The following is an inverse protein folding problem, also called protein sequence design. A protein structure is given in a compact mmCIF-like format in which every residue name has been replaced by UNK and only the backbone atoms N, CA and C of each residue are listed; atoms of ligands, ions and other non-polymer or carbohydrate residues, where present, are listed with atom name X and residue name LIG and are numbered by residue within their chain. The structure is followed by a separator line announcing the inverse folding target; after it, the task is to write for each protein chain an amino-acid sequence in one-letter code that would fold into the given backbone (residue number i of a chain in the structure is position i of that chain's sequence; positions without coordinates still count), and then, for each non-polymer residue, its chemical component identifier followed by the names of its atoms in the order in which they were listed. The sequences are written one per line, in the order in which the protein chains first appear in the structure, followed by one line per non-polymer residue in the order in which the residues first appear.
data_IF_502927984066
#
_entry.id   IF_502927984066
#
_cell.length_a   1.000
_cell.length_b   1.000
_cell.length_c   1.000
_cell.angle_alpha   90.00
_cell.angle_beta   90.00
_cell.angle_gamma   90.00
#
_symmetry.space_group_name_H-M   'P 1'
#
loop_
_entity.id
_entity.type
_entity.pdbx_description
1 polymer ?
#
# COMPACT_ATOMS: atom_id res chain seq x y z
N UNK A 1 18.52 -2.22 10.30
CA UNK A 1 17.03 -2.59 11.18
C UNK A 1 16.14 -3.32 10.23
N UNK A 2 15.45 -4.60 10.90
CA UNK A 2 14.64 -5.48 10.34
C UNK A 2 13.25 -4.91 9.99
N UNK A 3 12.62 -4.42 8.64
CA UNK A 3 11.80 -4.16 8.19
C UNK A 3 10.77 -4.66 8.82
N UNK A 4 9.83 -4.46 10.13
CA UNK A 4 8.31 -4.70 10.70
C UNK A 4 7.68 -5.52 9.47
N UNK A 5 7.80 -6.81 9.25
CA UNK A 5 7.33 -7.57 8.33
C UNK A 5 5.94 -7.70 8.36
N UNK A 6 5.14 -6.29 9.30
CA UNK A 6 3.41 -6.61 9.78
C UNK A 6 2.82 -5.00 9.23
N UNK A 7 3.69 -3.77 8.76
CA UNK A 7 3.34 -2.47 8.08
C UNK A 7 3.07 -2.94 6.58
N UNK A 8 1.97 -3.08 5.58
CA UNK A 8 1.68 -3.12 4.46
C UNK A 8 1.72 -0.87 4.40
N UNK A 9 2.84 -1.05 3.82
CA UNK A 9 2.80 0.54 3.37
C UNK A 9 3.47 1.72 4.56
N UNK A 10 4.38 0.82 5.48
CA UNK A 10 5.26 1.67 6.39
C UNK A 10 6.19 2.61 5.62
N UNK A 11 6.73 4.01 7.05
CA UNK A 11 7.03 4.69 6.58
C UNK A 11 8.56 4.25 5.59
N UNK A 12 9.01 4.94 4.92
CA UNK A 12 10.47 4.67 3.64
C UNK A 12 11.98 5.15 4.98
N UNK A 13 11.87 3.87 5.79
CA UNK A 13 12.79 4.05 6.51
C UNK A 13 14.67 4.27 5.26
N UNK A 14 14.38 3.67 4.30
CA UNK A 14 15.56 4.17 3.28
C UNK A 14 16.08 5.48 2.57
N UNK A 15 15.01 6.34 2.84
CA UNK A 15 14.62 7.70 1.93
C UNK A 15 15.83 8.54 2.43
N UNK A 16 16.34 9.01 1.39
CA UNK A 16 17.79 9.90 1.89
C UNK A 16 17.40 11.31 2.02
N UNK A 17 17.44 11.90 2.98
CA UNK A 17 16.83 13.07 3.87
C UNK A 17 17.04 13.91 3.33
N UNK A 18 18.66 14.06 2.54
CA UNK A 18 18.82 14.79 1.72
C UNK A 18 18.37 15.43 0.20
N UNK A 19 17.87 14.54 -0.32
CA UNK A 19 16.77 14.35 -1.46
C UNK A 19 15.50 14.63 -1.06
N UNK A 20 14.76 14.68 0.12
CA UNK A 20 13.57 14.97 0.38
C UNK A 20 12.74 16.26 0.15
N UNK A 21 12.40 16.50 -1.19
CA UNK A 21 11.51 18.47 -1.36
C UNK A 21 11.06 18.67 0.22
N UNK A 22 11.19 19.92 0.20
CA UNK A 22 10.47 20.80 1.27
C UNK A 22 9.19 20.41 1.15
N UNK A 23 8.11 20.47 1.95
CA UNK A 23 6.31 20.57 1.90
C UNK A 23 5.80 21.76 0.92
N UNK A 24 6.30 22.67 0.84
CA UNK A 24 6.51 24.01 -0.31
C UNK A 24 6.93 23.23 -1.58
N UNK A 25 7.68 22.76 -1.59
CA UNK A 25 8.78 22.33 -2.69
C UNK A 25 7.51 21.31 -3.93
N UNK A 26 7.34 20.37 -2.69
CA UNK A 26 6.08 19.34 -3.60
C UNK A 26 5.25 19.83 -3.86
N UNK A 27 3.87 20.76 -2.88
CA UNK A 27 2.74 21.82 -3.68
C UNK A 27 3.23 22.40 -4.60
N UNK A 28 4.19 23.38 -4.64
CA UNK A 28 4.36 23.91 -6.41
C UNK A 28 4.48 22.85 -7.08
N UNK A 29 5.25 22.04 -6.96
CA UNK A 29 5.21 21.35 -8.11
C UNK A 29 3.85 20.36 -8.51
N UNK A 30 3.33 20.10 -7.56
CA UNK A 30 1.79 19.71 -8.28
C UNK A 30 1.04 20.56 -8.85
N UNK A 31 1.05 22.04 -8.40
CA UNK A 31 0.18 22.79 -9.00
C UNK A 31 0.61 23.15 -9.84
N UNK A 32 2.06 23.50 -10.51
CA UNK A 32 2.79 23.46 -12.02
C UNK A 32 2.49 22.09 -12.71
N UNK A 33 2.07 21.10 -12.07
CA UNK A 33 1.58 20.40 -12.88
C UNK A 33 0.57 20.42 -13.57
N UNK A 34 -0.50 20.85 -12.76
CA UNK A 34 -1.86 20.99 -12.97
C UNK A 34 -2.08 22.06 -13.87
N UNK A 35 -1.05 23.18 -14.09
CA UNK A 35 -0.75 24.12 -14.90
C UNK A 35 -0.67 24.07 -16.13
N UNK A 36 -0.31 22.95 -15.94
CA UNK A 36 0.87 22.66 -17.58
C UNK A 36 0.61 21.44 -18.41
N UNK A 37 -0.48 20.77 -17.74
CA UNK A 37 -1.60 19.80 -18.58
C UNK A 37 -0.97 18.59 -18.62
N UNK A 38 0.37 18.18 -18.42
CA UNK A 38 1.51 17.02 -18.85
C UNK A 38 1.12 15.45 -17.68
N UNK A 39 1.01 16.16 -16.70
CA UNK A 39 0.69 15.15 -15.64
C UNK A 39 -0.48 15.20 -15.05
N UNK A 40 -2.06 15.97 -16.05
CA UNK A 40 -3.20 15.79 -15.45
C UNK A 40 -3.89 14.48 -15.20
N UNK A 41 -3.36 13.12 -15.79
CA UNK A 41 -4.12 12.10 -14.97
C UNK A 41 -3.57 11.85 -13.69
N UNK A 42 -1.90 12.09 -13.51
CA UNK A 42 -1.25 11.99 -11.78
C UNK A 42 -2.35 12.53 -10.91
N UNK A 43 -2.70 13.96 -11.25
CA UNK A 43 -2.88 14.95 -10.44
C UNK A 43 -4.43 14.75 -10.12
N UNK A 44 -5.15 14.28 -11.46
CA UNK A 44 -6.52 13.30 -10.82
C UNK A 44 -6.69 11.99 -10.28
N UNK A 45 -5.86 11.46 -10.01
CA UNK A 45 -5.55 10.09 -9.29
C UNK A 45 -5.39 10.00 -7.87
N UNK A 46 -4.59 11.23 -8.00
CA UNK A 46 -4.27 11.60 -6.62
C UNK A 46 -5.29 12.30 -5.68
N UNK A 47 -5.89 13.48 -6.17
CA UNK A 47 -7.26 13.81 -5.69
C UNK A 47 -8.24 13.19 -5.37
N UNK A 48 -8.27 12.17 -6.77
CA UNK A 48 -9.50 10.82 -6.35
C UNK A 48 -9.31 10.10 -4.91
N UNK A 49 -8.15 9.46 -5.04
CA UNK A 49 -8.03 8.54 -3.95
C UNK A 49 -7.74 9.20 -2.61
N UNK A 50 -7.12 10.83 -2.23
CA UNK A 50 -7.56 11.79 -0.85
C UNK A 50 -9.04 11.39 -1.21
N UNK A 51 -9.77 11.78 -1.68
CA UNK A 51 -11.29 12.02 -1.61
C UNK A 51 -11.67 10.44 -0.80
N UNK A 52 -11.08 9.52 -1.32
CA UNK A 52 -10.96 8.14 -1.08
C UNK A 52 -11.00 7.78 0.30
N UNK A 53 -9.94 8.43 0.81
CA UNK A 53 -9.10 8.31 1.91
C UNK A 53 -10.09 9.31 3.12
N UNK A 54 -10.60 10.21 2.99
CA UNK A 54 -11.07 10.94 3.37
C UNK A 54 -13.40 10.20 3.82
N UNK A 55 -13.71 9.59 2.16
CA UNK A 55 -14.39 8.62 3.07
C UNK A 55 -14.18 7.44 3.72
N UNK A 56 -12.98 6.66 3.61
CA UNK A 56 -12.56 5.97 4.61
C UNK A 56 -12.97 6.11 5.74
N UNK A 57 -11.72 7.49 6.15
CA UNK A 57 -12.28 8.03 7.54
C UNK A 57 -13.57 8.59 8.06
N UNK A 58 -14.17 8.98 7.16
CA UNK A 58 -15.88 9.15 7.56
C UNK A 58 -16.26 8.15 7.83
N UNK A 59 -16.09 7.45 7.29
CA UNK A 59 -16.95 5.84 7.21
C UNK A 59 -16.73 5.46 8.67
N UNK A 60 -14.95 5.19 9.12
CA UNK A 60 -14.86 5.06 10.74
C UNK A 60 -15.33 5.91 11.28
N UNK A 61 -15.45 6.75 11.22
CA UNK A 61 -16.02 7.61 12.49
C UNK A 61 -17.70 7.56 12.13
N UNK A 62 -18.32 6.87 11.25
CA UNK A 62 -19.50 7.12 11.47
C UNK A 62 -19.87 5.73 12.23
N UNK A 63 -19.09 4.67 11.97
CA UNK A 63 -19.17 3.53 12.84
C UNK A 63 -18.76 3.42 14.10
N UNK A 64 -18.27 4.15 14.45
CA UNK A 64 -17.89 4.27 15.54
C UNK A 64 -19.06 5.48 16.32
N UNK A 65 -19.86 6.04 15.76
CA UNK A 65 -20.70 6.91 16.61
C UNK A 65 -22.32 5.77 16.55
N UNK A 66 -22.68 5.71 15.38
CA UNK A 66 -23.26 4.14 15.02
C UNK A 66 -23.85 3.57 13.97
N UNK A 67 -22.79 2.18 14.58
CA UNK A 67 -22.78 0.57 13.96
C UNK A 67 -23.97 0.58 13.02
N UNK A 68 -24.61 0.63 13.19
CA UNK A 68 -26.39 0.44 12.83
C UNK A 68 -27.19 1.04 11.60
N UNK A 69 -26.53 2.41 11.65
CA UNK A 69 -26.74 3.48 9.80
C UNK A 69 -26.44 2.78 8.93
N UNK A 70 -25.16 1.66 8.67
CA UNK A 70 -24.29 2.15 7.55
C UNK A 70 -24.99 0.89 6.71
N UNK A 71 -25.05 1.45 5.48
CA UNK A 71 -25.23 0.65 4.10
C UNK A 71 -24.25 -0.47 4.37
N UNK A 72 -24.74 -1.78 4.22
CA UNK A 72 -24.03 -3.11 4.04
C UNK A 72 -23.10 -3.25 3.10
N UNK A 73 -23.43 -2.76 1.83
CA UNK A 73 -22.35 -2.68 0.83
C UNK A 73 -21.24 -1.48 1.24
N UNK A 74 -21.98 -0.42 1.87
CA UNK A 74 -20.27 0.05 2.25
C UNK A 74 -19.78 0.01 3.47
N UNK A 75 -20.58 -0.64 4.59
CA UNK A 75 -19.44 -1.82 5.27
C UNK A 75 -18.47 -2.88 4.48
N UNK A 76 -19.00 -3.44 3.74
CA UNK A 76 -18.49 -4.19 2.96
C UNK A 76 -16.92 -3.77 1.74
N UNK A 77 -16.91 -2.66 1.00
CA UNK A 77 -16.10 -2.36 0.53
C UNK A 77 -15.17 -1.41 1.66
N UNK A 78 -15.50 -0.60 2.72
CA UNK A 78 -14.88 0.07 3.16
C UNK A 78 -13.92 -0.70 4.20
N UNK A 79 -14.62 -1.72 4.91
CA UNK A 79 -13.63 -2.99 5.37
C UNK A 79 -12.70 -3.66 4.73
N UNK A 80 -12.95 -3.92 3.39
CA UNK A 80 -12.03 -4.43 2.31
C UNK A 80 -11.18 -3.39 2.17
N UNK A 81 -11.25 -2.49 2.13
CA UNK A 81 -10.12 -1.09 1.86
C UNK A 81 -9.35 -1.02 3.31
N UNK A 82 -9.82 -1.00 4.36
CA UNK A 82 -9.25 -1.04 5.69
C UNK A 82 -7.92 -1.37 5.66
N UNK A 83 -9.03 -3.37 5.97
CA UNK A 83 -7.86 -4.23 5.70
C UNK A 83 -6.68 -4.27 4.89
N UNK A 84 -7.35 -4.18 4.00
CA UNK A 84 -5.81 -4.28 2.96
C UNK A 84 -5.27 -3.01 2.94
N UNK A 85 -5.03 -1.73 3.12
CA UNK A 85 -4.90 -0.46 3.61
C UNK A 85 -3.62 -0.90 1.89
N UNK A 86 -4.92 -0.72 0.81
CA UNK A 86 -4.64 -0.95 -0.89
C UNK A 86 -4.20 0.57 -1.01
N UNK A 87 -5.61 1.69 -0.40
CA UNK A 87 -5.16 2.95 -0.47
C UNK A 87 -4.84 3.56 0.84
N UNK A 88 -3.96 4.36 0.86
CA UNK A 88 -3.34 4.84 1.82
C UNK A 88 -2.13 6.05 1.86
N UNK A 89 -2.18 6.70 2.52
CA UNK A 89 -1.30 8.26 2.35
C UNK A 89 0.39 7.54 1.48
N UNK A 90 1.41 6.78 2.47
CA UNK A 90 2.33 6.92 1.97
C UNK A 90 2.20 5.78 0.58
N UNK A 91 1.53 5.36 0.13
CA UNK A 91 1.01 5.20 -1.84
C UNK A 91 1.03 6.53 -2.48
N UNK A 92 0.15 7.91 -2.21
CA UNK A 92 0.14 8.69 -2.90
C UNK A 92 1.50 9.73 -2.36
N UNK A 93 2.31 9.76 -1.19
CA UNK A 93 3.30 10.42 -0.99
C UNK A 93 4.40 9.41 -1.85
N UNK A 94 4.11 8.46 -1.94
CA UNK A 94 5.34 7.51 -2.95
C UNK A 94 5.04 8.16 -4.57
N UNK A 95 4.53 8.10 -4.93
CA UNK A 95 4.15 8.20 -6.48
C UNK A 95 4.58 9.72 -6.73
N UNK A 96 3.78 10.56 -5.89
CA UNK A 96 4.58 11.78 -5.99
C UNK A 96 5.51 11.95 -5.99
N UNK A 97 6.53 12.02 -4.72
CA UNK A 97 7.82 11.96 -5.02
C UNK A 97 8.53 10.97 -6.09
N UNK A 98 8.06 9.73 -6.37
CA UNK A 98 8.72 9.71 -7.65
C UNK A 98 8.59 10.50 -8.88
N UNK A 99 7.14 10.97 -9.06
CA UNK A 99 7.26 11.94 -10.47
C UNK A 99 7.91 13.29 -9.98
N UNK A 100 8.39 13.71 -8.84
CA UNK A 100 8.96 15.10 -8.32
C UNK A 100 10.29 14.82 -8.57
N UNK A 101 10.96 13.37 -8.31
CA UNK A 101 12.55 13.32 -8.91
C UNK A 101 12.68 12.85 -10.08
N UNK A 102 11.85 12.52 -10.92
CA UNK A 102 11.88 12.11 -12.33
C UNK A 102 12.15 13.91 -13.26
N UNK A 103 11.47 14.53 -12.38
CA UNK A 103 11.26 15.54 -13.28
C UNK A 103 12.16 16.42 -12.45
N UNK A 104 12.93 16.42 -11.80
CA UNK A 104 14.40 16.98 -11.18
C UNK A 104 15.17 16.19 -12.16
N UNK A 105 15.00 14.77 -12.40
CA UNK A 105 15.90 14.44 -12.95
C UNK A 105 16.25 14.33 -14.68
N UNK A 106 14.93 14.66 -15.19
CA UNK A 106 14.73 14.89 -16.64
C UNK A 106 15.35 16.75 -16.89
N UNK A 107 15.37 17.59 -16.29
CA UNK A 107 15.97 18.99 -15.68
C UNK A 107 17.30 19.13 -15.71
N UNK A 108 18.18 18.01 -15.47
CA UNK A 108 19.48 17.60 -15.17
C UNK A 108 20.19 17.97 -16.60
N UNK A 109 20.72 19.39 -17.16
CA UNK A 109 21.49 19.57 -18.31
C UNK A 109 23.24 19.34 -18.04
N UNK A 110 23.56 18.42 -18.77
CA UNK A 110 24.76 18.33 -19.07
C UNK A 110 25.28 17.98 -20.21
N UNK A 111 24.52 18.72 -21.47
CA UNK A 111 24.69 19.47 -22.50
C UNK A 111 25.20 20.85 -22.26
N UNK A 112 24.95 21.41 -21.90
CA UNK A 112 25.54 22.66 -22.00
C UNK A 112 26.85 23.07 -21.62
N UNK A 113 27.21 22.68 -19.93
CA UNK A 113 28.53 22.62 -19.76
C UNK A 113 29.57 21.90 -20.72
N UNK A 114 29.28 20.79 -21.33
CA UNK A 114 30.16 20.27 -22.22
C UNK A 114 30.02 20.87 -23.56
N UNK A 115 29.12 21.76 -24.31
CA UNK A 115 29.25 22.50 -25.44
C UNK A 115 30.25 23.41 -25.17
N UNK A 116 30.27 24.24 -23.76
CA UNK A 116 30.94 25.59 -23.51
C UNK A 116 32.28 24.79 -23.43
N UNK A 117 33.03 23.69 -22.63
CA UNK A 117 34.20 23.29 -22.94
C UNK A 117 34.54 22.76 -24.04
N UNK A 118 34.01 22.18 -24.85
CA UNK A 118 34.29 22.01 -26.70
C UNK A 118 33.99 23.57 -27.22
N UNK A 119 33.87 24.65 -26.86
CA UNK A 119 33.83 25.62 -27.84
C UNK A 119 34.87 26.45 -26.98
N UNK A 120 35.72 26.53 -25.84
CA UNK A 120 36.61 27.09 -24.93
C UNK A 120 37.43 26.25 -25.57
N UNK A 121 37.75 24.90 -25.67
CA UNK A 121 38.96 24.30 -26.29
C UNK A 121 39.42 25.12 -27.48
N UNK A 122 38.42 24.49 -28.26
CA UNK A 122 38.55 25.54 -29.65
C UNK A 122 38.96 26.85 -29.66
N UNK A 123 38.76 27.49 -28.91
CA UNK A 123 39.02 28.95 -29.33
C UNK A 123 40.41 29.17 -28.17
N UNK A 124 40.77 27.97 -27.59
CA UNK A 124 42.20 28.14 -26.96
C UNK A 124 42.88 27.66 -27.72
N UNK A 125 43.11 26.56 -28.54
CA UNK A 125 43.90 26.56 -30.24
C UNK A 125 43.69 27.01 -30.80
N UNK A 126 43.06 28.03 -31.08
CA UNK A 126 43.45 29.40 -31.60
C UNK A 126 44.02 30.85 -31.26
N UNK A 127 44.40 30.56 -29.89
CA UNK A 127 45.09 31.78 -29.78
C UNK A 127 46.81 31.78 -29.19
N UNK A 128 47.73 32.77 -29.70
CA UNK A 128 48.69 32.41 -29.53
C UNK A 128 49.31 32.84 -28.71
N UNK A 129 50.32 31.85 -27.60
CA UNK A 129 50.51 31.99 -26.10
C UNK A 129 51.82 33.22 -25.96
N UNK A 130 52.27 33.32 -26.99
CA UNK A 130 53.19 34.57 -27.23
C UNK A 130 53.01 36.21 -27.05
N UNK A 131 51.66 36.12 -26.93
CA UNK A 131 50.85 37.30 -26.91
C UNK A 131 50.37 37.47 -25.36
N UNK A 132 51.19 38.68 -24.74
CA UNK A 132 50.53 38.87 -23.44
C UNK A 132 48.55 38.60 -23.10
N UNK A 133 48.10 39.45 -23.88
CA UNK A 133 46.52 39.21 -24.07
C UNK A 133 46.10 37.87 -24.13
N UNK A 134 46.68 37.30 -25.25
CA UNK A 134 46.25 36.05 -25.16
C UNK A 134 46.42 34.78 -24.33
N UNK A 135 47.97 34.64 -23.55
CA UNK A 135 48.18 34.12 -22.37
C UNK A 135 47.20 34.44 -20.90
N UNK A 136 46.44 35.40 -21.17
CA UNK A 136 45.63 35.99 -19.65
C UNK A 136 44.52 35.43 -20.31
N UNK A 137 43.86 35.17 -21.43
CA UNK A 137 42.69 34.91 -21.70
C UNK A 137 42.64 33.40 -21.81
N UNK A 138 44.16 32.70 -22.13
CA UNK A 138 43.87 30.89 -22.37
C UNK A 138 44.07 30.60 -20.67
N UNK A 139 44.83 30.94 -19.76
CA UNK A 139 44.28 30.99 -18.22
C UNK A 139 42.88 31.60 -17.45
N UNK A 140 42.57 32.09 -17.82
CA UNK A 140 40.67 32.44 -17.89
C UNK A 140 40.02 31.32 -18.47
N UNK A 141 40.29 30.93 -19.75
CA UNK A 141 39.42 29.53 -20.29
C UNK A 141 39.83 28.35 -19.50
N UNK A 142 41.01 28.46 -19.25
CA UNK A 142 41.05 26.99 -18.73
C UNK A 142 40.80 26.86 -17.16
N UNK A 143 40.30 27.97 -16.43
CA UNK A 143 39.76 28.08 -14.75
C UNK A 143 38.17 28.07 -14.92
N UNK A 144 37.82 28.45 -16.41
CA UNK A 144 36.32 28.21 -16.66
C UNK A 144 36.07 26.92 -17.00
N UNK A 145 36.75 26.60 -17.44
CA UNK A 145 36.72 25.14 -18.29
C UNK A 145 36.81 24.07 -17.01
N UNK A 146 37.48 24.32 -16.06
CA UNK A 146 37.68 23.46 -14.80
C UNK A 146 36.45 23.71 -13.96
N UNK A 147 36.17 25.07 -13.65
CA UNK A 147 34.78 25.15 -13.26
C UNK A 147 33.83 24.44 -13.72
N UNK A 148 33.57 24.54 -15.33
CA UNK A 148 32.39 23.48 -15.75
C UNK A 148 32.80 22.05 -15.58
N UNK A 149 33.94 21.42 -15.21
CA UNK A 149 34.55 20.11 -15.43
C UNK A 149 33.56 19.26 -13.94
N UNK A 150 33.46 20.44 -12.75
CA UNK A 150 33.34 20.52 -11.77
C UNK A 150 32.16 20.41 -11.53
N UNK A 151 31.10 21.33 -12.21
CA UNK A 151 29.51 21.28 -12.35
C UNK A 151 28.81 20.07 -12.94
N UNK A 152 30.09 19.34 -14.12
CA UNK A 152 30.01 17.60 -14.86
C UNK A 152 29.62 17.09 -13.64
N UNK A 153 30.76 17.31 -13.02
CA UNK A 153 31.02 15.72 -11.73
C UNK A 153 29.81 15.97 -10.76
N UNK A 154 29.48 17.40 -10.51
CA UNK A 154 28.09 17.31 -9.22
C UNK A 154 27.13 16.49 -10.32
N UNK A 155 26.45 17.01 -11.19
CA UNK A 155 25.41 16.96 -12.08
C UNK A 155 25.26 15.10 -12.14
N UNK A 156 26.62 14.54 -12.50
CA UNK A 156 26.71 13.40 -12.53
C UNK A 156 26.35 12.61 -10.86
N UNK A 157 26.66 13.57 -10.69
CA UNK A 157 26.70 12.89 -9.09
C UNK A 157 25.17 12.37 -8.57
N UNK A 158 24.38 13.86 -8.45
CA UNK A 158 23.18 14.26 -8.32
C UNK A 158 22.45 13.74 -9.22
N UNK A 159 22.54 12.66 -10.59
CA UNK A 159 21.68 12.27 -11.71
C UNK A 159 21.61 10.51 -10.82
N UNK A 160 23.24 10.23 -10.46
CA UNK A 160 23.39 8.82 -9.77
C UNK A 160 22.01 8.27 -8.55
N UNK A 161 22.40 9.74 -7.71
CA UNK A 161 21.43 9.82 -6.25
C UNK A 161 20.26 9.75 -6.58
N UNK A 162 19.56 10.41 -7.34
CA UNK A 162 18.36 10.61 -8.17
C UNK A 162 17.74 9.04 -8.17
N UNK A 163 18.45 8.42 -9.62
CA UNK A 163 18.31 7.42 -10.34
C UNK A 163 18.08 6.24 -9.07
N UNK A 164 19.12 6.31 -8.17
CA UNK A 164 18.90 4.99 -7.06
C UNK A 164 17.47 5.55 -6.36
N UNK A 165 17.45 6.93 -5.71
CA UNK A 165 16.10 7.12 -5.46
C UNK A 165 14.73 6.53 -6.12
N UNK A 166 14.59 6.99 -7.10
CA UNK A 166 13.53 6.50 -8.35
C UNK A 166 13.73 4.78 -7.80
N UNK A 167 14.70 3.82 -8.00
CA UNK A 167 14.66 2.55 -7.67
C UNK A 167 14.03 2.05 -6.89
N UNK A 168 14.43 2.69 -5.60
CA UNK A 168 14.47 2.64 -3.58
C UNK A 168 12.63 2.96 -4.27
N UNK A 169 12.18 3.89 -4.82
CA UNK A 169 10.41 3.90 -5.05
C UNK A 169 10.24 3.27 -5.07
N UNK A 170 10.46 2.50 -6.52
CA UNK A 170 9.89 1.63 -7.02
C UNK A 170 9.82 0.45 -6.45
N UNK A 171 11.16 -0.31 -5.58
CA UNK A 171 10.88 -1.35 -5.19
C UNK A 171 10.14 -1.29 -3.63
N UNK A 172 10.22 -0.29 -3.53
CA UNK A 172 9.34 -0.14 -2.32
C UNK A 172 7.35 -0.60 -2.32
N UNK A 173 6.85 0.47 -3.38
CA UNK A 173 5.99 0.23 -3.93
C UNK A 173 5.50 -1.67 -4.29
N UNK A 174 6.78 -1.20 -4.94
CA UNK A 174 6.18 -3.44 -5.85
C UNK A 174 6.50 -4.07 -4.31
N UNK A 175 7.27 -3.86 -3.80
CA UNK A 175 7.52 -4.89 -1.97
C UNK A 175 5.88 -4.65 -1.21
N UNK A 176 5.46 -3.53 -1.18
CA UNK A 176 3.79 -3.36 -1.09
C UNK A 176 3.27 -4.22 -1.42
N UNK A 177 2.94 -3.81 -2.76
CA UNK A 177 1.71 -4.30 -3.93
C UNK A 177 1.78 -6.33 -3.35
N UNK A 178 3.07 -6.93 -3.71
CA UNK A 178 2.95 -8.12 -3.41
C UNK A 178 2.38 -8.18 -2.01
N UNK A 179 2.92 -7.54 -0.85
CA UNK A 179 2.67 -7.94 0.53
C UNK A 179 1.08 -7.67 0.36
N UNK A 180 -0.02 -6.86 -0.23
CA UNK A 180 -1.19 -6.77 -0.32
C UNK A 180 -1.66 -8.01 -1.11
N UNK A 181 -1.23 -8.31 -2.31
CA UNK A 181 -1.86 -9.41 -2.58
C UNK A 181 -1.68 -10.68 -1.77
N UNK A 182 -0.70 -10.59 -1.27
CA UNK A 182 -0.93 -11.93 -0.14
C UNK A 182 -1.60 -11.84 0.69
N UNK A 183 -1.83 -11.00 1.04
CA UNK A 183 -3.19 -10.66 2.24
C UNK A 183 -4.47 -10.94 1.98
N UNK A 184 -4.45 -10.34 0.50
CA UNK A 184 -5.82 -10.72 -0.44
C UNK A 184 -5.98 -12.05 -0.67
N UNK A 185 -5.10 -12.88 -0.91
CA UNK A 185 -5.21 -14.43 -0.98
C UNK A 185 -5.35 -15.28 0.51
N UNK A 186 -4.96 -15.08 1.02
CA UNK A 186 -5.33 -15.39 2.75
C UNK A 186 -6.53 -15.05 3.05
N UNK A 187 -6.88 -13.75 3.18
CA UNK A 187 -8.64 -13.41 3.38
C UNK A 187 -9.37 -14.03 2.13
N UNK A 188 -9.15 -14.30 1.08
CA UNK A 188 -9.98 -15.14 0.08
C UNK A 188 -10.17 -16.73 0.96
N UNK A 189 -9.00 -17.18 1.03
CA UNK A 189 -8.59 -18.67 1.90
C UNK A 189 -9.98 -18.51 3.22
N UNK A 190 -9.76 -17.76 4.52
CA UNK A 190 -10.36 -17.94 5.68
C UNK A 190 -12.16 -17.19 4.84
N UNK A 191 -12.44 -16.80 4.24
CA UNK A 191 -13.78 -16.51 4.02
C UNK A 191 -14.26 -17.65 2.75
N UNK A 192 -13.74 -18.43 2.00
CA UNK A 192 -14.08 -19.74 1.68
C UNK A 192 -14.55 -20.59 3.03
N UNK A 193 -13.15 -21.01 3.80
CA UNK A 193 -12.85 -21.71 4.64
C UNK A 193 -14.46 -21.22 6.05
N UNK A 194 -14.74 -20.28 6.51
CA UNK A 194 -16.31 -19.60 7.11
C UNK A 194 -17.41 -20.20 6.10
N UNK A 195 -17.26 -19.74 5.15
CA UNK A 195 -18.38 -19.94 4.62
C UNK A 195 -18.70 -21.57 4.53
N UNK A 196 -17.77 -22.59 4.32
CA UNK A 196 -17.86 -23.89 4.64
C UNK A 196 -18.33 -24.84 6.19
N UNK A 197 -17.81 -23.92 6.72
CA UNK A 197 -17.64 -24.17 8.19
C UNK A 197 -19.41 -24.15 8.83
N UNK A 198 -19.98 -23.03 8.07
CA UNK A 198 -21.15 -22.52 8.61
C UNK A 198 -21.65 -21.93 9.87
N UNK A 199 -20.73 -22.39 10.87
CA UNK A 199 -20.65 -21.93 12.46
C UNK A 199 -21.89 -21.27 12.57
N UNK A 200 -20.71 -19.60 12.39
CA UNK A 200 -21.20 -18.45 12.56
C UNK A 200 -22.87 -18.44 12.15
N UNK A 201 -23.50 -18.85 10.80
CA UNK A 201 -24.44 -18.85 9.96
C UNK A 201 -25.42 -19.78 10.92
N UNK A 202 -25.18 -20.40 11.16
CA UNK A 202 -26.49 -21.45 12.42
C UNK A 202 -27.01 -20.82 13.50
N UNK A 203 -25.76 -20.40 14.21
CA UNK A 203 -25.39 -19.45 15.43
C UNK A 203 -26.72 -18.23 14.96
N UNK A 204 -26.26 -17.77 13.23
CA UNK A 204 -27.43 -16.31 13.63
C UNK A 204 -29.06 -17.11 13.34
N UNK A 205 -28.86 -18.39 12.80
CA UNK A 205 -30.17 -18.66 12.36
C UNK A 205 -31.06 -19.20 13.57
N UNK A 206 -29.92 -19.80 14.53
CA UNK A 206 -30.32 -20.01 15.66
C UNK A 206 -31.12 -19.07 16.49
N UNK A 207 -30.51 -17.87 16.58
CA UNK A 207 -30.75 -16.63 17.15
C UNK A 207 -32.20 -15.93 16.60
N UNK A 208 -32.20 -15.84 15.46
CA UNK A 208 -33.80 -15.33 14.83
C UNK A 208 -34.86 -16.88 15.44
N UNK A 209 -34.48 -17.94 15.13
CA UNK A 209 -35.48 -18.68 15.86
C UNK A 209 -36.05 -18.30 17.36
N UNK A 210 -35.13 -18.51 18.28
CA UNK A 210 -34.90 -17.73 19.60
C UNK A 210 -35.58 -16.55 19.95
N UNK A 211 -35.57 -15.83 19.06
CA UNK A 211 -36.22 -14.22 19.32
C UNK A 211 -37.42 -14.60 18.39
N UNK A 212 -38.12 -15.06 17.66
CA UNK A 212 -39.48 -15.66 17.32
C UNK A 212 -40.01 -16.46 18.53
N UNK A 213 -39.35 -16.98 18.91
CA UNK A 213 -39.97 -18.28 20.16
C UNK A 213 -40.26 -16.86 21.05
N UNK A 214 -39.96 -16.23 21.85
CA UNK A 214 -39.82 -15.18 22.97
C UNK A 214 -41.06 -14.80 22.25
N UNK A 215 -41.11 -14.07 21.43
CA UNK A 215 -42.44 -13.26 20.79
C UNK A 215 -43.90 -13.81 20.87
N UNK A 216 -43.56 -15.15 20.28
CA UNK A 216 -44.80 -16.28 20.19
C UNK A 216 -45.04 -16.30 21.48
N UNK A 217 -44.27 -16.47 22.93
CA UNK A 217 -44.38 -17.07 23.84
C UNK A 217 -45.34 -15.81 25.09
N UNK A 218 -44.69 -14.46 24.54
CA UNK A 218 -45.04 -13.19 24.78
C UNK A 218 -46.88 -13.02 24.27
N UNK A 219 -46.93 -13.13 23.26
CA UNK A 219 -48.15 -13.25 22.55
C UNK A 219 -49.18 -13.88 23.29
N UNK A 220 -49.03 -15.32 23.46
CA UNK A 220 -49.54 -16.37 23.96
C UNK A 220 -50.43 -15.71 25.47
N UNK A 221 -49.36 -14.71 26.27
CA UNK A 221 -49.73 -14.70 27.60
C UNK A 221 -50.63 -13.50 27.71
N UNK A 222 -50.67 -13.15 26.55
CA UNK A 222 -51.74 -11.85 26.02
C UNK A 222 -52.93 -11.88 25.46
N UNK A 223 -52.74 -12.92 24.56
CA UNK A 223 -54.19 -13.83 23.42
C UNK A 223 -54.11 -14.41 23.41
N UNK A 224 -55.37 -14.89 23.32
CA UNK A 224 -55.49 -16.79 22.71
C UNK A 224 -55.11 -16.67 21.18
N UNK A 225 -53.72 -17.13 21.25
CA UNK A 225 -53.55 -17.69 19.84
C UNK A 225 -53.79 -18.61 19.42
N UNK A 226 -54.51 -18.65 18.03
CA UNK A 226 -55.06 -19.76 17.51
C UNK A 226 -53.90 -20.90 17.22
N UNK A 227 -54.00 -22.11 16.95
CA UNK A 227 -52.97 -22.47 16.02
C UNK A 227 -52.62 -22.51 14.71
N UNK A 228 -53.41 -22.02 14.09
CA UNK A 228 -53.48 -21.52 12.76
C UNK A 228 -52.64 -20.25 12.75
N UNK A 229 -52.34 -19.36 13.77
CA UNK A 229 -51.52 -18.61 14.17
C UNK A 229 -49.97 -18.61 14.80
N UNK A 230 -49.89 -19.87 15.05
CA UNK A 230 -48.57 -20.33 15.60
C UNK A 230 -47.86 -20.87 14.06
N UNK A 231 -48.81 -22.13 13.61
CA UNK A 231 -47.80 -22.45 12.08
C UNK A 231 -48.05 -21.35 10.89
N UNK A 232 -48.55 -20.35 11.40
CA UNK A 232 -47.99 -18.90 10.20
C UNK A 232 -47.02 -18.60 10.64
N UNK A 233 -46.56 -18.37 12.00
CA UNK A 233 -45.84 -17.80 12.63
C UNK A 233 -44.18 -18.82 12.12
N UNK A 234 -44.16 -19.73 11.97
CA UNK A 234 -43.14 -21.13 11.94
C UNK A 234 -42.89 -20.54 10.36
N UNK A 235 -44.10 -20.60 9.47
CA UNK A 235 -43.76 -20.40 8.13
C UNK A 235 -43.01 -19.34 7.71
N UNK A 236 -43.16 -18.08 8.65
CA UNK A 236 -42.72 -17.19 8.49
C UNK A 236 -40.97 -17.01 8.63
N UNK A 237 -40.97 -18.05 10.30
CA UNK A 237 -39.51 -17.92 10.14
C UNK A 237 -38.38 -19.06 9.49
N UNK A 238 -39.25 -20.02 8.92
CA UNK A 238 -38.30 -20.95 8.58
C UNK A 238 -38.12 -20.04 6.58
N UNK A 239 -39.30 -18.72 6.25
CA UNK A 239 -38.69 -18.07 4.85
C UNK A 239 -37.94 -17.28 5.46
N UNK A 240 -37.84 -16.44 6.68
CA UNK A 240 -37.13 -15.97 7.00
C UNK A 240 -34.92 -16.40 7.42
N UNK A 241 -35.24 -17.61 7.66
CA UNK A 241 -34.00 -18.27 7.84
C UNK A 241 -33.29 -18.85 6.51
N UNK A 242 -34.06 -19.38 5.74
CA UNK A 242 -33.76 -19.49 4.26
C UNK A 242 -33.50 -18.45 3.61
N UNK A 243 -34.16 -17.44 3.80
CA UNK A 243 -33.24 -15.72 2.97
C UNK A 243 -32.11 -15.54 3.96
N UNK A 244 -32.33 -15.42 5.24
CA UNK A 244 -30.53 -15.41 5.51
C UNK A 244 -29.93 -16.36 5.58
N UNK A 245 -29.52 -17.52 5.23
CA UNK A 245 -28.37 -18.33 4.51
C UNK A 245 -28.14 -18.05 2.78
N UNK A 246 -29.41 -17.47 2.59
CA UNK A 246 -28.97 -17.06 1.04
C UNK A 246 -28.49 -15.76 0.92
N UNK A 247 -28.74 -14.70 1.75
CA UNK A 247 -28.30 -13.54 1.94
C UNK A 247 -26.63 -13.24 2.16
N UNK A 248 -26.47 -14.12 3.01
CA UNK A 248 -25.25 -14.37 3.75
C UNK A 248 -24.31 -15.19 3.30
N UNK A 249 -24.21 -16.22 2.01
CA UNK A 249 -23.45 -16.52 0.82
C UNK A 249 -23.41 -15.72 0.11
N UNK A 250 -24.64 -14.72 -0.51
CA UNK A 250 -24.06 -13.86 -0.79
C UNK A 250 -23.23 -12.73 -0.57
N UNK A 251 -22.92 -12.93 0.74
CA UNK A 251 -22.59 -11.22 1.33
C UNK A 251 -20.84 -12.26 1.65
N UNK A 252 -20.50 -13.45 1.54
CA UNK A 252 -19.51 -14.08 1.48
C UNK A 252 -18.87 -13.73 -0.06
N UNK A 253 -19.52 -14.11 -0.81
CA UNK A 253 -19.42 -14.25 -2.25
C UNK A 253 -18.93 -13.01 -2.63
N UNK A 254 -19.66 -11.71 -2.53
CA UNK A 254 -19.43 -10.17 -2.76
C UNK A 254 -17.86 -10.04 -1.99
N UNK A 255 -18.15 -10.17 -1.01
CA UNK A 255 -16.54 -9.91 0.10
C UNK A 255 -15.50 -10.63 -0.88
N UNK A 256 -15.64 -11.74 -0.92
CA UNK A 256 -14.36 -12.68 -1.61
C UNK A 256 -14.10 -12.07 -3.50
N UNK A 257 -15.11 -11.83 -3.86
CA UNK A 257 -14.92 -10.90 -4.81
C UNK A 257 -14.43 -9.72 -5.26
N UNK A 258 -14.73 -9.03 -3.81
CA UNK A 258 -13.72 -7.45 -3.42
C UNK A 258 -12.24 -8.10 -3.42
N UNK A 259 -12.07 -9.17 -2.86
CA UNK A 259 -10.51 -9.33 -2.22
C UNK A 259 -10.15 -9.91 -3.53
N UNK A 260 -10.49 -10.76 -4.64
CA UNK A 260 -10.01 -11.21 -5.74
C UNK A 260 -9.63 -9.99 -6.85
N UNK A 261 -10.69 -9.25 -6.78
CA UNK A 261 -10.30 -7.30 -7.41
C UNK A 261 -9.18 -6.93 -7.00
N UNK A 262 -8.95 -6.69 -6.16
CA UNK A 262 -7.56 -6.14 -5.21
C UNK A 262 -6.03 -6.90 -5.60
N UNK A 263 -6.66 -8.08 -5.02
CA UNK A 263 -5.82 -9.20 -5.62
C UNK A 263 -5.26 -9.19 -6.80
N UNK A 264 -6.06 -9.53 -8.00
CA UNK A 264 -5.55 -9.42 -9.37
C UNK A 264 -5.08 -8.29 -9.86
N UNK A 265 -5.49 -6.88 -9.40
CA UNK A 265 -4.82 -5.61 -9.79
C UNK A 265 -3.52 -5.59 -8.96
N UNK A 266 -3.20 -5.97 -7.57
CA UNK A 266 -2.24 -5.74 -6.73
C UNK A 266 -0.91 -6.48 -7.88
N UNK A 267 -1.16 -7.67 -8.31
CA UNK A 267 -0.70 -9.27 -8.93
C UNK A 267 0.14 -8.66 -10.16
N UNK A 268 -0.87 -7.65 -10.60
CA UNK A 268 -0.58 -7.24 -12.04
C UNK A 268 -0.05 -6.09 -11.85
N UNK A 269 0.00 -5.51 -11.46
CA UNK A 269 0.86 -4.11 -11.07
C UNK A 269 2.45 -4.41 -10.57
N UNK A 270 2.20 -5.45 -8.92
CA UNK A 270 3.39 -5.72 -9.33
C UNK A 270 4.29 -6.48 -9.69
N UNK A 271 3.93 -7.52 -11.12
CA UNK A 271 4.56 -8.30 -12.32
C UNK A 271 5.22 -7.37 -12.98
N UNK A 272 4.18 -6.19 -13.61
CA UNK A 272 4.52 -5.26 -14.13
C UNK A 272 5.88 -4.05 -13.79
N UNK A 273 5.64 -3.60 -12.69
CA UNK A 273 6.63 -3.12 -11.58
C UNK A 273 8.19 -3.74 -12.17
N UNK A 274 7.72 -5.62 -11.33
CA UNK A 274 8.77 -6.24 -10.98
C UNK A 274 9.85 -6.30 -12.59
N UNK A 275 9.45 -6.58 -13.58
CA UNK A 275 9.26 -6.57 -15.20
C UNK A 275 10.26 -5.10 -15.25
N UNK A 276 9.80 -4.07 -15.09
CA UNK A 276 10.59 -2.80 -15.51
C UNK A 276 12.05 -3.02 -14.18
N UNK A 277 11.55 -3.49 -13.29
CA UNK A 277 13.01 -3.20 -12.14
C UNK A 277 14.03 -4.42 -12.53
N UNK A 278 14.01 -5.83 -12.96
CA UNK A 278 14.31 -6.91 -13.07
C UNK A 278 15.12 -6.88 -14.40
N UNK A 279 14.12 -6.33 -15.68
CA UNK A 279 14.88 -6.36 -16.99
C UNK A 279 16.15 -5.81 -16.99
N UNK A 280 16.53 -6.00 -18.25
CA UNK A 280 17.93 -5.73 -19.17
C UNK A 280 18.24 -4.51 -18.93
N UNK A 281 16.96 -3.78 -19.08
CA UNK A 281 17.40 -2.25 -19.00
C UNK A 281 17.55 -1.59 -17.42
N UNK A 282 16.86 -2.64 -16.39
CA UNK A 282 17.44 -2.26 -14.99
C UNK A 282 18.59 -2.76 -14.77
N UNK A 283 19.24 -4.10 -15.40
CA UNK A 283 20.37 -4.18 -15.01
C UNK A 283 21.98 -3.99 -15.42
N UNK A 284 21.19 -3.24 -16.97
CA UNK A 284 22.96 -2.79 -17.48
C UNK A 284 22.44 -1.37 -17.10
N UNK A 285 23.42 -0.80 -16.66
CA UNK A 285 24.23 1.01 -16.08
C UNK A 285 23.94 1.52 -18.08
N UNK A 286 22.73 1.54 -18.79
CA UNK A 286 23.36 2.05 -20.06
C UNK A 286 23.20 3.39 -19.77
N UNK A 287 23.68 4.19 -21.19
CA UNK A 287 23.84 5.37 -20.98
C UNK A 287 22.68 6.33 -20.32
N UNK A 288 22.93 7.69 -19.92
CA UNK A 288 21.73 8.11 -19.01
C UNK A 288 20.46 8.53 -19.85
N UNK A 289 20.26 8.44 -21.33
CA UNK A 289 19.14 8.63 -21.77
C UNK A 289 17.96 7.37 -21.56
N UNK A 290 18.69 5.98 -21.73
CA UNK A 290 17.98 4.98 -21.65
C UNK A 290 17.36 4.77 -20.51
N UNK A 291 17.88 5.41 -19.03
CA UNK A 291 17.59 5.57 -17.86
C UNK A 291 16.55 6.23 -17.69
N UNK A 292 16.31 7.18 -18.15
CA UNK A 292 14.91 8.28 -17.88
C UNK A 292 13.73 7.74 -18.75
N UNK A 293 13.82 7.05 -19.75
CA UNK A 293 12.62 6.02 -20.44
C UNK A 293 12.23 5.13 -19.91
N UNK A 294 13.23 4.22 -19.10
CA UNK A 294 12.60 3.03 -17.89
C UNK A 294 12.01 3.70 -16.71
N UNK A 295 12.58 4.84 -16.16
CA UNK A 295 11.31 5.84 -14.78
C UNK A 295 10.43 6.53 -15.62
N UNK A 296 10.29 6.71 -16.92
CA UNK A 296 8.78 7.24 -17.10
C UNK A 296 7.73 6.08 -17.59
N UNK A 297 8.38 4.71 -17.73
CA UNK A 297 7.49 3.68 -17.81
C UNK A 297 6.88 3.11 -16.67
N UNK A 298 7.93 2.94 -15.39
CA UNK A 298 7.44 3.12 -14.30
C UNK A 298 6.52 3.93 -13.88
N UNK A 299 6.86 5.45 -14.00
CA UNK A 299 5.70 6.34 -13.63
C UNK A 299 4.59 5.79 -14.00
N UNK A 300 4.55 5.76 -15.69
CA UNK A 300 3.09 5.55 -16.19
C UNK A 300 2.35 4.15 -15.17
N UNK A 301 2.97 3.25 -14.97
CA UNK A 301 2.54 2.44 -14.53
C UNK A 301 1.89 3.07 -13.16
N UNK A 302 2.97 3.57 -12.65
CA UNK A 302 2.38 4.13 -11.21
C UNK A 302 1.21 5.19 -11.35
N UNK A 303 0.95 6.01 -12.17
CA UNK A 303 -0.21 6.47 -12.20
C UNK A 303 -1.17 5.68 -12.93
N UNK A 304 -1.23 4.89 -13.52
CA UNK A 304 -2.15 3.34 -13.92
C UNK A 304 -2.73 2.97 -12.46
N UNK A 305 -1.65 2.43 -11.80
CA UNK A 305 -2.13 2.13 -10.07
C UNK A 305 -3.34 2.73 -9.38
N UNK A 306 -3.01 4.29 -9.63
CA UNK A 306 -3.81 5.34 -8.68
C UNK A 306 -4.93 5.64 -9.55
N UNK A 307 -5.26 5.87 -11.40
CA UNK A 307 -6.37 6.13 -11.99
C UNK A 307 -7.31 5.13 -11.95
N UNK A 308 -6.94 3.98 -12.53
CA UNK A 308 -7.52 2.58 -12.86
C UNK A 308 -8.40 2.02 -11.39
N UNK A 309 -8.46 2.38 -10.96
CA UNK A 309 -9.51 2.35 -9.14
C UNK A 309 -10.72 1.42 -9.69
N UNK A 310 -10.77 0.03 -9.54
CA UNK A 310 -12.03 -0.98 -9.94
C UNK A 310 -13.24 -0.15 -9.96
N UNK A 311 -14.21 -0.64 -10.48
CA UNK A 311 -15.75 -0.23 -10.38
C UNK A 311 -16.52 -0.34 -9.08
N UNK A 312 -15.80 -1.81 -9.17
CA UNK A 312 -16.47 -2.73 -7.58
C UNK A 312 -15.71 -2.19 -6.44
N UNK A 313 -14.95 -1.36 -6.51
CA UNK A 313 -14.52 -1.15 -5.10
C UNK A 313 -14.70 0.79 -4.71
N UNK A 314 -15.75 0.89 -5.71
CA UNK A 314 -17.04 2.19 -5.41
C UNK A 314 -18.20 2.25 -4.83
N UNK A 315 -17.87 2.61 -3.77
CA UNK A 315 -19.17 3.17 -2.59
C UNK A 315 -20.16 3.00 -3.58
N UNK A 316 -21.34 2.90 -3.84
CA UNK A 316 -22.38 2.96 -4.26
C UNK A 316 -23.70 3.57 -3.24
N UNK A 317 -24.02 4.14 -3.56
CA UNK A 317 -25.36 5.10 -2.85
C UNK A 317 -26.63 3.94 -3.13
N UNK A 318 -26.78 2.93 -2.70
CA UNK A 318 -27.58 1.96 -2.89
C UNK A 318 -28.54 2.64 -2.37
N UNK A 319 -29.94 2.53 -3.07
CA UNK A 319 -31.53 3.09 -2.41
C UNK A 319 -31.52 1.81 -1.52
N UNK A 320 -31.60 2.33 -0.08
CA UNK A 320 -31.23 1.20 1.27
C UNK A 320 -32.25 -0.16 1.24
N UNK A 321 -30.51 -0.89 1.30
CA UNK A 321 -31.12 -2.36 0.77
C UNK A 321 -33.11 -2.79 1.14
N UNK A 322 -33.54 -2.96 0.08
CA UNK A 322 -35.10 -3.04 0.23
C UNK A 322 -35.55 -4.81 1.30
N UNK A 323 -34.24 -4.78 1.63
CA UNK A 323 -34.50 -6.21 2.97
C UNK A 323 -35.51 -5.29 3.73
N UNK A 324 -36.92 -4.86 4.16
CA UNK A 324 -37.62 -4.48 4.72
C UNK A 324 -37.98 -5.50 5.99
N UNK A 325 -37.24 -6.73 6.28
CA UNK A 325 -36.77 -6.89 7.52
C UNK A 325 -35.93 -6.68 7.81
N UNK A 326 -35.50 -5.79 9.31
CA UNK A 326 -34.65 -4.95 10.11
C UNK A 326 -33.78 -6.03 10.87
N UNK A 327 -34.68 -7.68 10.94
CA UNK A 327 -33.97 -8.75 11.86
C UNK A 327 -32.89 -9.52 10.93
N UNK A 328 -33.37 -9.24 9.99
CA UNK A 328 -32.70 -10.32 9.06
C UNK A 328 -31.37 -9.48 8.36
N UNK A 329 -31.70 -7.85 8.02
CA UNK A 329 -30.41 -7.21 8.39
C UNK A 329 -29.32 -6.94 9.40
N UNK A 330 -29.73 -6.83 10.30
CA UNK A 330 -28.97 -6.81 11.69
C UNK A 330 -28.16 -7.87 11.82
N UNK A 331 -28.90 -8.98 11.53
CA UNK A 331 -28.31 -10.49 11.47
C UNK A 331 -27.15 -10.56 10.28
N UNK A 332 -27.14 -10.14 9.07
CA UNK A 332 -26.16 -9.82 7.80
C UNK A 332 -25.24 -9.30 8.11
N UNK A 333 -25.46 -7.79 9.08
CA UNK A 333 -24.52 -7.24 9.45
C UNK A 333 -23.64 -7.55 10.41
N UNK A 334 -24.10 -8.20 11.62
CA UNK A 334 -23.31 -9.21 12.34
C UNK A 334 -22.21 -10.77 12.23
N UNK A 335 -22.92 -11.14 10.76
CA UNK A 335 -22.28 -11.77 9.60
C UNK A 335 -20.89 -10.99 9.04
N UNK A 336 -21.18 -9.98 8.42
CA UNK A 336 -20.14 -9.25 7.62
C UNK A 336 -18.90 -8.79 8.69
N UNK A 337 -19.68 -8.40 10.10
CA UNK A 337 -18.22 -7.93 10.97
C UNK A 337 -17.69 -9.20 11.19
N UNK A 338 -18.35 -10.18 11.08
CA UNK A 338 -17.57 -11.49 11.95
C UNK A 338 -16.66 -11.85 11.01
N UNK A 339 -16.92 -11.63 9.75
CA UNK A 339 -16.05 -11.99 8.59
C UNK A 339 -14.91 -11.42 8.10
N UNK A 340 -15.29 -9.82 8.46
CA UNK A 340 -13.84 -8.93 8.63
C UNK A 340 -13.31 -9.10 9.36
N UNK A 341 -13.42 -9.55 10.82
CA UNK A 341 -12.61 -9.40 11.85
C UNK A 341 -11.88 -10.59 12.00
N UNK A 342 -12.23 -12.22 11.33
CA UNK A 342 -11.27 -13.20 10.99
C UNK A 342 -10.57 -12.75 10.05
N UNK A 343 -11.13 -12.67 8.87
CA UNK A 343 -9.71 -12.17 8.09
C UNK A 343 -8.50 -10.89 8.43
N UNK A 344 -9.38 -10.07 9.56
CA UNK A 344 -8.34 -8.87 10.37
C UNK A 344 -7.45 -9.72 11.26
N UNK A 345 -7.92 -10.62 11.94
CA UNK A 345 -7.30 -11.40 12.83
C UNK A 345 -6.30 -11.86 12.59
N UNK A 346 -5.66 -12.58 11.20
CA UNK A 346 -4.55 -13.18 10.96
C UNK A 346 -3.20 -12.05 10.75
N UNK A 347 -3.50 -10.34 10.84
CA UNK A 347 -2.79 -9.41 10.63
C UNK A 347 -2.31 -9.07 12.01
N UNK A 348 -3.37 -10.01 13.38
CA UNK A 348 -2.78 -9.46 14.74
C UNK A 348 -2.24 -10.81 14.84
N UNK A 349 -2.48 -12.03 14.83
CA UNK A 349 -1.58 -13.47 14.78
C UNK A 349 -0.20 -13.87 14.37
N UNK A 350 0.44 -12.78 14.15
CA UNK A 350 2.07 -12.81 13.98
C UNK A 350 2.56 -13.15 15.38
N UNK A 351 3.09 -14.28 15.77
CA UNK A 351 3.66 -14.13 16.75
C UNK A 351 5.07 -13.49 16.22
N UNK A 352 5.72 -12.70 17.48
CA UNK A 352 6.60 -11.77 17.61
C UNK A 352 7.55 -13.05 17.30
N UNK A 353 8.77 -13.16 16.39
CA UNK A 353 9.60 -14.51 16.77
C UNK A 353 10.49 -14.34 18.07
N UNK A 354 10.15 -13.53 18.75
CA UNK A 354 11.22 -13.49 19.69
C UNK A 354 10.58 -14.93 20.55
N UNK A 355 9.40 -15.04 20.70
CA UNK A 355 8.44 -16.18 21.59
C UNK A 355 8.54 -17.41 20.73
N UNK A 356 8.52 -17.39 19.96
CA UNK A 356 8.78 -18.72 18.91
C UNK A 356 10.07 -19.25 19.22
N UNK A 357 10.36 -19.94 20.89
CA UNK A 357 11.30 -20.36 21.57
C UNK A 357 11.36 -21.72 20.02
N UNK A 358 12.56 -22.29 19.37
CA UNK A 358 13.28 -22.67 18.43
C UNK A 358 12.87 -24.31 19.12
N UNK A 359 11.48 -24.74 18.88
CA UNK A 359 11.09 -25.84 19.16
C UNK A 359 11.74 -27.30 18.48
N UNK A 360 12.62 -26.92 17.29
CA UNK A 360 13.68 -27.68 16.79
C UNK A 360 15.11 -27.91 18.08
N UNK A 361 15.23 -27.08 18.60
CA UNK A 361 16.15 -26.82 19.99
C UNK A 361 15.79 -28.43 21.09
N UNK A 362 14.57 -28.04 21.17
CA UNK A 362 14.02 -29.49 22.42
C UNK A 362 13.72 -31.01 21.70
N UNK A 363 13.62 -30.94 20.83
CA UNK A 363 13.06 -31.95 19.88
C UNK A 363 14.55 -33.23 19.03
N UNK A 364 15.52 -32.45 19.30
CA UNK A 364 16.66 -32.97 18.08
C UNK A 364 17.48 -33.47 19.77
N UNK A 365 17.67 -34.85 19.62
CA UNK A 365 18.51 -35.39 21.02
C UNK A 365 19.74 -35.51 20.40
N UNK A 366 20.02 -35.32 19.43
CA UNK A 366 21.77 -34.77 18.83
C UNK A 366 22.06 -33.33 18.99
N UNK A 367 21.03 -32.30 19.12
CA UNK A 367 21.47 -31.27 18.95
C UNK A 367 22.91 -30.48 20.22
N UNK A 368 24.03 -30.58 19.71
CA UNK A 368 24.88 -29.90 20.58
C UNK A 368 25.11 -28.41 20.01
N UNK A 369 24.22 -27.55 19.81
CA UNK A 369 24.27 -26.26 19.83
C UNK A 369 25.02 -25.50 21.00
N UNK A 370 26.57 -24.46 20.80
CA UNK A 370 26.81 -23.95 22.08
C UNK A 370 25.59 -22.68 22.78
N UNK A 371 25.67 -23.09 24.07
CA UNK A 371 24.96 -22.59 24.84
C UNK A 371 25.48 -21.07 24.65
N UNK A 372 24.79 -19.67 24.75
CA UNK A 372 25.08 -18.65 24.62
C UNK A 372 25.93 -18.44 25.76
N UNK A 373 27.40 -17.66 25.13
CA UNK A 373 28.50 -16.86 26.34
C UNK A 373 27.41 -15.84 27.20
N UNK A 374 27.37 -15.67 28.47
CA UNK A 374 26.74 -15.71 29.38
C UNK A 374 27.71 -14.23 29.50
N UNK A 375 27.02 -12.98 29.29
CA UNK A 375 27.22 -11.82 29.82
C UNK A 375 27.20 -12.00 31.03
N UNK A 376 28.68 -12.45 31.87
CA UNK A 376 29.11 -12.02 32.90
C UNK A 376 30.92 -12.27 32.65
N UNK A 377 31.27 -11.35 33.52
CA UNK A 377 32.38 -10.45 34.14
C UNK A 377 33.36 -10.38 32.25
N UNK A 378 32.79 -9.15 32.73
CA UNK A 378 33.91 -7.81 32.53
C UNK A 378 33.72 -6.87 33.47
N UNK A 379 33.94 -6.89 34.46
CA UNK A 379 34.58 -6.21 35.66
C UNK A 379 35.28 -6.66 36.41
N UNK A 380 36.86 -7.12 36.07
CA UNK A 380 37.94 -6.70 37.11
C UNK A 380 39.14 -6.10 36.51
N UNK A 381 38.91 -5.00 36.75
CA UNK A 381 40.60 -4.18 37.09
C UNK A 381 41.13 -4.51 37.81
N UNK A 382 42.87 -5.46 37.38
CA UNK A 382 43.65 -5.17 38.80
C UNK A 382 45.16 -5.92 37.79
N UNK A 383 46.31 -5.20 37.76
CA UNK A 383 47.69 -5.59 37.83
C UNK A 383 47.26 -6.47 36.45
N UNK A 384 48.78 -7.05 36.12
CA UNK A 384 50.18 -6.70 36.40
C UNK A 384 50.76 -6.53 34.92
N UNK A 385 52.05 -5.33 35.21
CA UNK A 385 53.36 -5.60 34.48
C UNK A 385 53.82 -6.62 34.01
N UNK A 386 54.93 -6.81 32.89
CA UNK A 386 55.95 -7.37 32.85
C UNK A 386 55.75 -8.60 31.92
N UNK A 387 56.34 -9.04 30.76
CA UNK A 387 57.84 -8.80 30.30
C UNK A 387 57.53 -8.22 29.06
#
# INVERSE_FOLDING_TARGET
MKKDATTIFGPRVTARKDLLPAPEELDAFLEQMKKQGTLMPLVKGLARLRLLLVDIDAFEQRRRLDPRQQDLHDRMVFGVLLHTRFINEELLQAVTLFHYHLRTLASLDLESPVEFIVAAERTMKKLNRRKIDHALRMVRLTEMIEERKKMIAGIQAQRAQLTAELRSIAWYVQDNLVATEMLCRKAIVILVEIGLEKQKESELIEAVRKQFKKELSASIGVRQLTADAVAKARHVVDRLTHKLSRLIREDVYHLTQLYEVIHDRMQDAAKELGGFLTGPAGVQGSRGQDSIELFQRIGEALVSLITNYPRELKPYKSAVDTTTNALVLEKRREMVDHLLEQVGIERRRRPDRRTNQDRRKHQDPNYRGSERRVLRDRRTRAGRRAL
#
